data_IF_558479070740
#
_entry.id   IF_558479070740
#
_cell.length_a   1.000
_cell.length_b   1.000
_cell.length_c   1.000
_cell.angle_alpha   90.00
_cell.angle_beta   90.00
_cell.angle_gamma   90.00
#
_symmetry.space_group_name_H-M   'P 1'
#
loop_
_entity.id
_entity.type
_entity.pdbx_description
1 polymer ?
#
# COMPACT_ATOMS: atom_id res chain seq x y z
N UNK A 1 -21.05 27.69 30.20
CA UNK A 1 -21.31 26.53 30.77
C UNK A 1 -22.85 26.65 30.07
N UNK A 2 -23.19 25.43 29.56
CA UNK A 2 -24.67 25.15 29.46
C UNK A 2 -25.86 25.07 30.44
N UNK A 3 -26.33 25.82 30.92
CA UNK A 3 -27.32 26.14 31.77
C UNK A 3 -28.78 25.21 31.87
N UNK A 4 -28.63 24.18 31.10
CA UNK A 4 -29.97 23.46 30.69
C UNK A 4 -30.09 22.91 31.90
N UNK A 5 -29.73 22.37 32.61
CA UNK A 5 -30.15 21.41 33.92
C UNK A 5 -30.79 22.13 34.86
N UNK A 6 -30.44 23.33 34.83
CA UNK A 6 -31.03 24.80 35.47
C UNK A 6 -31.92 24.98 35.11
N UNK A 7 -32.31 25.20 33.86
CA UNK A 7 -33.63 25.80 33.29
C UNK A 7 -34.53 24.70 32.96
N UNK A 8 -34.16 23.27 33.25
CA UNK A 8 -34.97 22.14 33.71
C UNK A 8 -35.53 21.95 34.81
N UNK A 9 -34.90 22.44 36.09
CA UNK A 9 -34.98 22.40 37.10
C UNK A 9 -36.16 23.67 37.33
N UNK A 10 -35.64 24.85 37.40
CA UNK A 10 -36.50 26.17 37.06
C UNK A 10 -37.73 25.78 36.76
N UNK A 11 -37.95 25.41 35.26
CA UNK A 11 -39.40 24.96 34.39
C UNK A 11 -40.27 24.06 35.55
N UNK A 12 -39.26 22.70 36.52
CA UNK A 12 -40.31 22.04 37.15
C UNK A 12 -40.82 22.59 38.54
N UNK A 13 -40.03 23.70 38.87
CA UNK A 13 -40.21 24.92 40.26
C UNK A 13 -41.33 25.64 39.62
N UNK A 14 -41.47 25.97 38.46
CA UNK A 14 -42.42 27.55 38.24
C UNK A 14 -43.54 26.59 38.11
N UNK A 15 -43.79 25.01 37.79
CA UNK A 15 -44.88 24.16 37.21
C UNK A 15 -45.55 23.80 38.74
N UNK A 16 -44.84 23.37 39.66
CA UNK A 16 -44.99 23.28 40.71
C UNK A 16 -45.95 24.34 41.31
N UNK A 17 -45.42 25.46 41.50
CA UNK A 17 -45.91 27.01 42.40
C UNK A 17 -47.14 28.02 41.32
N UNK A 18 -47.45 26.57 40.49
CA UNK A 18 -48.74 26.88 39.45
C UNK A 18 -48.95 27.61 38.41
N UNK A 19 -48.04 27.84 37.88
CA UNK A 19 -47.55 28.95 36.44
C UNK A 19 -48.07 27.76 35.71
N UNK A 20 -48.89 28.61 34.41
CA UNK A 20 -49.21 28.28 32.94
C UNK A 20 -48.08 27.93 32.10
N UNK A 21 -48.01 26.79 31.41
CA UNK A 21 -46.86 26.31 30.41
C UNK A 21 -46.20 27.90 29.80
N UNK A 22 -47.06 28.64 29.45
CA UNK A 22 -47.17 30.21 28.20
C UNK A 22 -46.19 30.52 29.54
N UNK A 23 -46.44 31.13 30.81
CA UNK A 23 -45.59 31.59 31.26
C UNK A 23 -44.36 31.08 31.55
N UNK A 24 -44.20 29.89 31.83
CA UNK A 24 -42.99 29.12 32.00
C UNK A 24 -41.82 29.68 30.45
N UNK A 25 -42.57 29.18 29.58
CA UNK A 25 -41.91 29.32 28.21
C UNK A 25 -41.57 30.68 27.92
N UNK A 26 -42.35 31.91 28.59
CA UNK A 26 -41.55 32.60 28.27
C UNK A 26 -40.93 33.73 29.27
N UNK A 27 -40.26 33.00 30.19
CA UNK A 27 -39.64 33.23 31.41
C UNK A 27 -38.41 32.28 31.01
N UNK A 28 -38.03 31.08 30.37
CA UNK A 28 -36.98 30.90 30.36
C UNK A 28 -36.55 30.69 28.90
N UNK A 29 -37.10 31.42 28.43
CA UNK A 29 -36.71 31.37 26.18
C UNK A 29 -37.13 30.16 25.95
N UNK A 30 -37.83 29.12 26.19
CA UNK A 30 -37.86 27.75 25.61
C UNK A 30 -39.52 27.40 24.87
N UNK A 31 -39.28 26.21 23.86
CA UNK A 31 -40.37 25.93 23.19
C UNK A 31 -41.56 25.66 24.18
N UNK A 32 -43.16 25.18 23.86
CA UNK A 32 -43.99 23.86 25.24
C UNK A 32 -43.30 22.91 24.21
N UNK A 33 -43.07 22.22 23.61
CA UNK A 33 -42.60 21.19 23.41
C UNK A 33 -41.64 20.69 24.29
N UNK A 34 -40.28 21.37 24.11
CA UNK A 34 -38.86 21.20 25.32
C UNK A 34 -39.76 21.46 26.95
N UNK A 35 -40.71 22.04 27.20
CA UNK A 35 -41.08 21.85 28.49
C UNK A 35 -41.51 20.54 28.72
N UNK A 36 -43.24 20.21 28.03
CA UNK A 36 -43.97 18.92 27.52
C UNK A 36 -42.96 17.44 27.98
N UNK A 37 -41.55 18.02 27.01
CA UNK A 37 -40.49 16.77 27.18
C UNK A 37 -40.06 16.44 28.29
N UNK A 38 -39.40 17.51 28.95
CA UNK A 38 -39.32 17.47 30.37
C UNK A 38 -39.96 17.04 31.40
N UNK A 39 -41.44 17.72 31.07
CA UNK A 39 -42.28 17.42 32.06
C UNK A 39 -42.54 16.08 32.24
N UNK A 40 -42.53 15.36 31.45
CA UNK A 40 -43.19 14.09 31.20
C UNK A 40 -42.21 13.01 32.16
N UNK A 41 -41.04 13.20 31.59
CA UNK A 41 -39.45 12.82 32.12
C UNK A 41 -39.81 12.94 33.58
N UNK A 42 -39.84 14.22 33.99
CA UNK A 42 -39.94 14.14 35.39
C UNK A 42 -41.11 13.56 36.27
N UNK A 43 -42.09 13.45 35.14
CA UNK A 43 -43.64 13.06 36.21
C UNK A 43 -43.19 11.40 36.16
N UNK A 44 -42.62 10.89 35.36
CA UNK A 44 -42.05 9.24 35.12
C UNK A 44 -41.09 9.28 36.13
N UNK A 45 -40.02 9.44 36.35
CA UNK A 45 -38.45 9.32 36.97
C UNK A 45 -38.02 10.33 37.87
N UNK A 46 -38.47 11.32 38.33
CA UNK A 46 -38.64 12.09 39.26
C UNK A 46 -37.87 13.17 39.06
N UNK A 47 -37.05 13.71 39.84
CA UNK A 47 -35.58 14.67 39.77
C UNK A 47 -34.44 13.60 39.02
N UNK A 48 -34.62 12.79 38.72
CA UNK A 48 -33.44 11.82 37.74
C UNK A 48 -33.85 11.78 36.31
N UNK A 49 -34.97 12.44 35.93
CA UNK A 49 -35.70 12.06 34.98
C UNK A 49 -35.19 14.10 34.18
N UNK A 50 -34.32 14.42 34.53
CA UNK A 50 -34.05 16.00 34.36
C UNK A 50 -32.44 15.93 34.21
N UNK A 51 -31.83 14.85 34.12
CA UNK A 51 -30.41 14.51 33.42
C UNK A 51 -31.16 13.85 32.25
N UNK A 52 -29.86 14.15 31.42
CA UNK A 52 -29.83 13.48 29.90
C UNK A 52 -29.47 12.00 29.87
N UNK A 53 -30.49 11.54 29.67
CA UNK A 53 -30.01 10.00 29.15
C UNK A 53 -29.17 10.10 28.54
N UNK A 54 -27.72 9.11 28.50
CA UNK A 54 -26.80 8.58 27.97
C UNK A 54 -27.41 7.84 26.52
N UNK A 55 -27.46 8.68 25.50
CA UNK A 55 -27.95 7.88 24.54
C UNK A 55 -26.85 5.79 24.55
N UNK A 56 -27.45 5.39 25.03
CA UNK A 56 -27.15 3.78 24.58
C UNK A 56 -27.54 3.59 23.30
N UNK A 57 -27.37 2.97 22.28
CA UNK A 57 -28.02 2.24 21.37
C UNK A 57 -28.09 1.24 21.97
N UNK A 58 -29.70 1.10 22.07
CA UNK A 58 -30.48 0.27 22.79
C UNK A 58 -30.14 -1.46 22.13
N UNK A 59 -29.42 -1.79 21.17
CA UNK A 59 -28.96 -3.28 20.84
C UNK A 59 -27.03 -2.73 20.74
N UNK A 60 -26.01 -2.23 21.41
CA UNK A 60 -24.96 -2.48 20.69
C UNK A 60 -24.65 -3.47 19.74
N UNK A 61 -24.47 -3.88 18.39
CA UNK A 61 -24.19 -4.85 17.32
C UNK A 61 -23.16 -5.53 17.71
N UNK A 62 -22.56 -5.70 19.44
CA UNK A 62 -21.54 -6.61 19.12
C UNK A 62 -21.25 -7.96 18.48
N UNK A 63 -20.10 -8.23 18.07
CA UNK A 63 -20.15 -9.57 16.88
C UNK A 63 -19.68 -10.40 18.58
N UNK A 64 -20.45 -11.93 18.29
CA UNK A 64 -20.45 -12.95 18.94
C UNK A 64 -18.98 -12.82 19.65
N UNK A 65 -18.87 -13.59 20.86
CA UNK A 65 -17.19 -14.08 21.12
C UNK A 65 -16.14 -15.43 20.22
N UNK A 66 -17.23 -15.92 19.43
CA UNK A 66 -16.36 -17.03 18.31
C UNK A 66 -16.17 -16.49 17.30
N UNK A 67 -17.02 -15.04 16.54
CA UNK A 67 -16.30 -14.75 15.79
C UNK A 67 -15.39 -13.83 16.01
N UNK A 68 -15.26 -12.87 16.98
CA UNK A 68 -14.00 -12.61 17.42
C UNK A 68 -12.62 -13.84 17.53
N UNK A 69 -13.03 -14.25 18.26
CA UNK A 69 -12.21 -15.86 18.42
C UNK A 69 -11.87 -16.23 17.27
N UNK A 70 -12.22 -16.35 15.88
CA UNK A 70 -11.89 -16.65 14.82
C UNK A 70 -11.09 -15.65 14.10
N UNK A 71 -11.52 -14.48 14.09
CA UNK A 71 -10.75 -13.09 13.49
C UNK A 71 -9.56 -13.03 14.22
N UNK A 72 -9.16 -13.00 15.75
CA UNK A 72 -7.94 -13.70 16.03
C UNK A 72 -7.27 -14.92 16.17
N UNK A 73 -7.54 -16.12 16.09
CA UNK A 73 -6.91 -17.06 15.83
C UNK A 73 -6.80 -17.08 14.00
N UNK A 74 -7.28 -16.34 12.98
CA UNK A 74 -6.79 -16.44 11.76
C UNK A 74 -5.66 -15.52 11.47
N UNK A 75 -5.73 -14.56 12.60
CA UNK A 75 -4.73 -13.31 12.48
C UNK A 75 -3.58 -13.87 13.05
N UNK A 76 -3.70 -14.66 13.79
CA UNK A 76 -2.21 -15.48 14.26
C UNK A 76 -1.82 -16.61 13.04
N UNK A 77 -2.80 -17.38 12.38
CA UNK A 77 -2.38 -17.97 11.71
C UNK A 77 -1.98 -17.04 10.46
N UNK A 78 -1.74 -16.34 9.78
CA UNK A 78 -1.57 -15.19 8.44
C UNK A 78 -0.78 -14.63 9.03
N UNK A 79 -0.32 -14.25 10.52
CA UNK A 79 1.46 -13.71 10.67
C UNK A 79 2.34 -14.41 10.98
N UNK A 80 2.05 -15.81 11.30
CA UNK A 80 3.24 -17.17 11.92
C UNK A 80 3.62 -17.71 10.08
N UNK A 81 2.70 -17.37 9.22
CA UNK A 81 3.36 -17.59 7.95
C UNK A 81 3.77 -19.36 7.76
N UNK A 82 3.33 -20.26 8.94
CA UNK A 82 3.96 -21.51 8.80
C UNK A 82 3.42 -22.41 8.20
N UNK A 83 1.80 -22.24 7.72
CA UNK A 83 0.89 -22.48 6.42
C UNK A 83 1.54 -22.37 5.47
N UNK A 84 1.62 -23.52 4.50
CA UNK A 84 1.90 -23.21 2.77
C UNK A 84 1.06 -22.54 2.47
N UNK A 85 -0.61 -22.54 2.63
CA UNK A 85 -1.59 -21.86 1.86
C UNK A 85 -2.07 -20.00 2.32
N UNK A 86 -1.05 -19.73 3.22
CA UNK A 86 -0.79 -18.28 3.87
C UNK A 86 0.03 -17.61 4.20
N UNK A 87 1.34 -18.58 3.62
CA UNK A 87 2.78 -18.36 3.33
C UNK A 87 2.66 -17.22 2.29
N UNK A 88 3.39 -15.59 2.92
CA UNK A 88 2.97 -14.25 1.68
C UNK A 88 2.01 -13.35 1.74
N UNK A 89 0.82 -14.33 2.28
CA UNK A 89 -0.55 -13.70 2.49
C UNK A 89 -0.42 -11.91 3.22
N UNK A 90 -1.01 -10.98 2.82
CA UNK A 90 -1.51 -9.88 3.70
C UNK A 90 -2.01 -10.35 4.94
N UNK A 91 -1.77 -9.44 5.96
CA UNK A 91 -2.23 -9.19 7.39
C UNK A 91 -2.83 -8.62 8.03
N UNK A 92 -4.09 -7.82 7.16
CA UNK A 92 -4.69 -7.03 7.37
C UNK A 92 -6.13 -7.58 7.22
N UNK A 93 -7.35 -6.40 7.19
CA UNK A 93 -8.43 -7.00 7.80
C UNK A 93 -9.14 -7.61 6.53
N UNK A 94 -7.92 -7.04 5.64
CA UNK A 94 -9.26 -7.39 4.20
C UNK A 94 -9.01 -9.33 4.13
N UNK A 95 -7.85 -9.47 4.12
CA UNK A 95 -7.44 -11.01 4.24
C UNK A 95 -8.07 -11.71 5.61
N UNK A 96 -8.38 -10.96 6.75
CA UNK A 96 -8.81 -11.88 7.65
C UNK A 96 -10.58 -12.16 7.20
N UNK A 97 -11.23 -11.13 6.67
CA UNK A 97 -11.98 -10.97 6.00
C UNK A 97 -12.38 -12.05 4.82
N UNK A 98 -11.69 -12.46 3.95
CA UNK A 98 -11.28 -13.04 2.92
C UNK A 98 -10.91 -14.71 3.28
N UNK A 99 -10.10 -15.36 4.51
CA UNK A 99 -10.44 -15.67 5.66
C UNK A 99 -11.60 -16.65 5.65
N UNK A 100 -12.48 -15.81 6.44
CA UNK A 100 -13.82 -15.98 6.59
C UNK A 100 -14.91 -16.55 5.90
N UNK A 101 -14.36 -15.71 4.61
CA UNK A 101 -15.15 -15.99 3.50
C UNK A 101 -14.76 -17.91 2.92
N UNK A 102 -13.74 -18.29 3.28
CA UNK A 102 -13.36 -19.55 2.69
C UNK A 102 -13.82 -20.66 4.03
N UNK A 103 -13.73 -20.16 4.82
CA UNK A 103 -14.30 -21.30 6.06
C UNK A 103 -15.77 -20.88 6.47
N UNK A 104 -16.54 -20.13 5.11
CA UNK A 104 -18.13 -20.16 5.32
C UNK A 104 -18.39 -19.38 6.78
N UNK A 105 -17.43 -18.97 7.52
CA UNK A 105 -18.02 -18.55 8.69
C UNK A 105 -18.99 -17.15 8.52
N UNK A 106 -20.32 -17.10 9.13
CA UNK A 106 -21.29 -15.95 8.87
C UNK A 106 -21.81 -15.92 10.40
N UNK A 107 -22.16 -14.32 10.47
CA UNK A 107 -22.21 -13.18 9.61
C UNK A 107 -21.02 -12.89 9.40
N UNK A 108 -20.72 -12.64 7.76
CA UNK A 108 -19.62 -11.53 8.07
C UNK A 108 -19.70 -10.26 8.42
N UNK A 109 -18.30 -10.12 9.16
CA UNK A 109 -18.42 -8.93 9.31
C UNK A 109 -17.94 -7.62 8.77
N UNK A 110 -17.68 -6.33 8.92
CA UNK A 110 -17.28 -5.27 7.73
C UNK A 110 -15.68 -5.30 8.46
N UNK A 111 -15.00 -4.82 7.45
CA UNK A 111 -13.48 -4.23 7.23
C UNK A 111 -13.57 -3.80 8.74
N UNK A 112 -14.23 -2.38 8.66
CA UNK A 112 -13.92 -1.65 10.05
C UNK A 112 -14.27 -2.43 11.44
N UNK A 113 -15.04 -3.16 11.61
CA UNK A 113 -15.34 -4.29 12.56
C UNK A 113 -14.33 -4.87 12.97
N UNK A 114 -13.54 -5.82 12.02
CA UNK A 114 -12.36 -6.69 11.93
C UNK A 114 -11.30 -5.54 12.46
N UNK A 115 -10.93 -4.42 11.97
CA UNK A 115 -9.80 -3.10 12.66
C UNK A 115 -10.56 -2.84 14.13
N UNK A 116 -11.43 -2.83 13.95
CA UNK A 116 -11.58 -2.48 15.94
C UNK A 116 -11.55 -3.77 16.73
N UNK A 117 -11.93 -4.74 16.37
CA UNK A 117 -11.37 -6.12 17.16
C UNK A 117 -9.87 -6.33 17.19
N UNK A 118 -8.91 -6.38 16.22
CA UNK A 118 -7.66 -6.12 16.21
C UNK A 118 -7.09 -4.57 17.31
N UNK A 119 -7.75 -3.96 17.02
CA UNK A 119 -7.22 -2.92 17.87
C UNK A 119 -7.53 -2.74 19.52
N UNK A 120 -8.70 -3.46 19.76
CA UNK A 120 -9.19 -3.28 20.98
C UNK A 120 -8.31 -4.59 21.71
N UNK A 121 -7.93 -5.60 21.27
CA UNK A 121 -7.07 -6.38 21.37
C UNK A 121 -5.42 -6.07 21.71
N UNK A 122 -5.13 -5.43 21.39
CA UNK A 122 -3.61 -4.89 20.96
C UNK A 122 -2.91 -5.27 19.89
N UNK A 123 -3.61 -6.14 18.82
CA UNK A 123 -2.68 -6.60 17.90
C UNK A 123 -2.34 -5.21 17.08
N UNK A 124 -2.51 -4.25 16.72
CA UNK A 124 -2.71 -2.95 15.82
C UNK A 124 -2.79 -1.74 16.79
N UNK A 125 -1.72 -0.94 16.60
CA UNK A 125 -1.59 0.69 17.03
C UNK A 125 -1.90 1.11 16.06
N UNK A 126 -2.65 2.30 16.15
CA UNK A 126 -2.74 3.47 15.29
C UNK A 126 -1.60 4.13 14.39
N UNK A 127 -1.06 4.00 13.58
CA UNK A 127 0.02 4.45 12.46
C UNK A 127 0.16 5.75 13.73
N UNK A 128 0.98 6.66 13.73
CA UNK A 128 0.96 7.77 13.95
C UNK A 128 1.68 8.67 12.72
N UNK A 129 0.99 9.44 12.04
CA UNK A 129 1.64 10.12 10.99
C UNK A 129 2.47 10.95 11.05
N UNK A 130 3.68 10.36 10.76
CA UNK A 130 4.70 11.58 10.78
C UNK A 130 4.19 12.23 9.91
N UNK A 131 4.73 14.07 10.08
CA UNK A 131 4.23 14.97 9.36
C UNK A 131 5.39 14.70 8.24
N UNK A 132 4.82 14.94 6.68
CA UNK A 132 5.42 15.18 5.79
C UNK A 132 6.60 15.53 5.78
N UNK A 133 8.14 15.05 5.79
CA UNK A 133 9.33 16.29 5.58
C UNK A 133 8.83 16.74 3.79
N UNK A 134 9.19 17.94 4.42
CA UNK A 134 9.26 19.16 3.37
C UNK A 134 10.13 19.23 2.83
N UNK A 135 10.87 18.49 1.69
CA UNK A 135 11.77 18.65 1.21
C UNK A 135 11.74 20.14 -0.16
N UNK A 136 12.77 20.57 0.12
CA UNK A 136 12.89 22.17 -0.58
C UNK A 136 12.81 21.73 -2.12
N UNK A 137 13.17 20.98 -2.40
CA UNK A 137 12.74 20.74 -4.19
C UNK A 137 11.60 19.45 -4.62
N UNK A 138 11.06 20.10 -4.90
CA UNK A 138 9.66 19.29 -5.35
C UNK A 138 9.91 18.52 -7.32
N UNK A 139 10.42 17.56 -6.77
CA UNK A 139 10.29 17.02 -8.48
C UNK A 139 8.57 16.15 -8.81
N UNK A 140 8.48 16.25 -10.02
CA UNK A 140 7.61 15.78 -10.99
C UNK A 140 7.41 13.91 -10.32
N UNK A 141 6.13 14.24 -9.92
CA UNK A 141 5.96 12.89 -9.48
C UNK A 141 5.08 11.60 -10.37
N UNK A 142 5.90 10.52 -11.24
CA UNK A 142 5.17 9.89 -12.46
C UNK A 142 3.90 8.92 -11.86
N UNK A 143 2.79 9.36 -12.55
CA UNK A 143 1.15 8.82 -11.95
C UNK A 143 1.39 7.88 -12.90
N UNK A 144 0.39 6.55 -12.13
CA UNK A 144 -0.01 5.13 -12.89
C UNK A 144 -1.49 4.59 -12.66
N UNK A 145 -2.17 5.06 -14.16
CA UNK A 145 -3.69 5.26 -13.70
C UNK A 145 -4.17 3.60 -14.31
N UNK A 146 -3.41 3.18 -14.77
CA UNK A 146 -3.39 1.54 -15.63
C UNK A 146 -2.33 0.68 -15.61
N UNK A 147 -2.74 -0.73 -15.94
CA UNK A 147 -1.61 -1.54 -15.52
C UNK A 147 -0.49 -1.35 -16.69
N UNK A 148 0.54 -1.54 -16.95
CA UNK A 148 1.84 -1.26 -18.03
C UNK A 148 2.31 0.25 -17.59
N UNK A 149 1.77 1.09 -17.06
CA UNK A 149 2.16 2.99 -17.84
C UNK A 149 3.46 2.87 -16.75
N UNK A 150 3.43 2.24 -15.85
CA UNK A 150 5.01 2.91 -14.86
C UNK A 150 5.32 1.43 -14.49
N UNK A 151 6.26 0.87 -14.45
CA UNK A 151 7.31 -0.57 -13.60
C UNK A 151 8.24 0.62 -12.74
N UNK A 152 8.25 -0.14 -12.02
CA UNK A 152 9.45 0.42 -11.06
C UNK A 152 10.49 -0.61 -10.73
N UNK A 153 11.42 -0.67 -10.94
CA UNK A 153 12.78 -1.48 -10.45
C UNK A 153 13.54 -1.40 -10.19
N UNK A 154 13.98 -2.64 -9.28
CA UNK A 154 14.89 -2.28 -7.93
C UNK A 154 15.67 -3.71 -7.63
N UNK A 155 16.83 -3.74 -7.43
CA UNK A 155 18.06 -5.08 -6.52
C UNK A 155 17.96 -4.34 -5.44
N UNK A 156 18.10 -5.82 -4.74
CA UNK A 156 17.98 -6.21 -3.15
C UNK A 156 19.42 -7.18 -3.43
N UNK A 157 20.32 -6.96 -2.29
CA UNK A 157 21.40 -7.43 -1.81
C UNK A 157 22.64 -6.68 -1.74
N UNK A 158 22.98 -7.55 -1.48
CA UNK A 158 24.35 -8.73 -1.59
C UNK A 158 23.53 -9.56 -0.15
N UNK A 159 22.98 -10.70 -0.95
CA UNK A 159 22.22 -11.83 0.06
C UNK A 159 23.35 -13.19 -0.17
N UNK A 160 23.61 -14.04 1.08
CA UNK A 160 24.33 -14.90 1.13
C UNK A 160 23.54 -16.22 1.54
N UNK A 161 23.80 -17.45 1.33
CA UNK A 161 22.58 -18.30 1.50
C UNK A 161 23.82 -19.12 2.69
N UNK A 162 22.99 -19.80 3.91
CA UNK A 162 23.71 -20.27 4.88
C UNK A 162 24.66 -21.56 4.49
N UNK A 163 26.06 -21.15 4.89
CA UNK A 163 27.38 -22.02 4.71
C UNK A 163 28.03 -21.42 3.21
N UNK A 164 27.74 -20.34 2.96
CA UNK A 164 28.02 -20.17 1.29
C UNK A 164 28.19 -18.78 1.31
N UNK A 165 29.44 -18.65 1.09
CA UNK A 165 30.48 -17.10 0.52
C UNK A 165 29.48 -16.14 -0.56
N UNK A 166 29.08 -17.15 -1.71
CA UNK A 166 28.43 -16.29 -2.98
C UNK A 166 27.63 -15.46 -2.76
N UNK A 167 27.68 -14.18 -3.08
CA UNK A 167 27.00 -13.06 -3.48
C UNK A 167 25.40 -13.50 -4.20
N UNK A 168 24.06 -13.25 -3.98
CA UNK A 168 23.19 -13.22 -4.75
C UNK A 168 22.09 -12.01 -4.33
N UNK A 169 21.62 -11.30 -5.65
CA UNK A 169 21.02 -10.28 -5.81
C UNK A 169 19.52 -10.69 -6.35
N UNK A 170 18.18 -10.28 -5.55
CA UNK A 170 17.20 -10.48 -6.52
C UNK A 170 16.86 -8.86 -6.66
N UNK A 171 16.06 -9.15 -8.14
CA UNK A 171 15.87 -7.82 -8.44
C UNK A 171 14.23 -8.01 -8.79
N UNK A 172 13.74 -6.99 -8.22
CA UNK A 172 12.04 -6.74 -8.29
C UNK A 172 11.90 -5.80 -9.49
N UNK A 173 10.92 -5.93 -10.29
CA UNK A 173 10.14 -5.02 -10.75
C UNK A 173 8.22 -5.21 -10.12
N UNK A 174 7.94 -4.12 -10.08
CA UNK A 174 6.52 -4.07 -9.65
C UNK A 174 5.86 -2.77 -10.59
N UNK A 175 4.53 -3.35 -11.22
CA UNK A 175 3.56 -2.26 -11.85
C UNK A 175 2.86 -1.43 -10.90
N UNK A 176 3.17 -0.06 -11.06
CA UNK A 176 2.57 1.00 -9.93
C UNK A 176 0.96 0.61 -9.98
N UNK A 177 0.04 0.35 -11.17
CA UNK A 177 -0.73 0.48 -11.04
C UNK A 177 -1.40 -0.04 -10.32
N UNK A 178 -1.38 -1.69 -10.43
CA UNK A 178 -2.19 -2.90 -10.50
C UNK A 178 -1.31 -3.70 -8.67
N UNK A 179 -0.27 -3.37 -9.10
CA UNK A 179 0.73 -4.21 -7.60
C UNK A 179 1.31 -5.27 -8.40
N UNK A 180 1.55 -5.57 -9.33
CA UNK A 180 2.11 -7.00 -9.91
C UNK A 180 3.15 -6.98 -9.88
N UNK A 181 3.59 -7.95 -9.68
CA UNK A 181 5.43 -8.48 -9.44
C UNK A 181 5.92 -9.33 -10.39
N UNK A 182 7.19 -8.77 -10.41
CA UNK A 182 8.21 -9.95 -11.11
C UNK A 182 9.46 -10.29 -10.16
N UNK A 183 10.05 -11.39 -9.84
CA UNK A 183 11.37 -11.81 -8.84
C UNK A 183 12.14 -12.55 -9.64
N UNK A 184 13.48 -12.46 -10.01
CA UNK A 184 14.19 -12.73 -10.03
C UNK A 184 15.86 -12.64 -9.50
N UNK A 185 16.36 -13.67 -9.03
CA UNK A 185 17.49 -14.34 -8.35
C UNK A 185 19.04 -14.18 -9.64
N UNK A 186 19.96 -13.63 -9.41
CA UNK A 186 21.24 -13.23 -10.02
C UNK A 186 22.03 -14.12 -9.33
N UNK A 187 23.44 -14.23 -9.85
CA UNK A 187 24.93 -13.95 -9.13
C UNK A 187 25.72 -12.50 -9.29
N UNK A 188 25.37 -11.87 -9.71
CA UNK A 188 25.73 -10.39 -10.20
C UNK A 188 24.68 -8.97 -10.10
N UNK A 189 25.02 -8.14 -10.52
CA UNK A 189 24.36 -6.76 -11.02
C UNK A 189 24.80 -6.27 -12.04
N UNK A 190 25.40 -7.02 -12.96
CA UNK A 190 26.51 -6.58 -14.09
C UNK A 190 24.93 -6.20 -15.05
N UNK A 191 25.47 -5.24 -15.86
CA UNK A 191 24.80 -4.83 -16.95
C UNK A 191 23.71 -5.71 -18.01
N UNK A 192 24.01 -7.24 -18.44
CA UNK A 192 24.06 -8.68 -19.09
C UNK A 192 22.24 -8.62 -17.80
N UNK A 193 22.79 -9.05 -16.93
CA UNK A 193 21.49 -9.73 -15.75
C UNK A 193 20.79 -8.66 -15.78
N UNK A 194 20.27 -7.33 -16.00
CA UNK A 194 19.30 -6.28 -15.68
C UNK A 194 18.96 -6.53 -17.46
N UNK A 195 19.30 -6.69 -18.49
CA UNK A 195 19.08 -6.56 -19.46
C UNK A 195 17.87 -8.54 -19.59
N UNK A 196 18.50 -9.79 -19.07
CA UNK A 196 17.90 -10.85 -18.98
C UNK A 196 16.39 -10.44 -18.14
N UNK A 197 17.04 -9.91 -16.74
CA UNK A 197 15.51 -9.39 -15.92
C UNK A 197 14.40 -8.85 -16.55
N UNK A 198 14.84 -7.67 -16.95
CA UNK A 198 13.90 -6.84 -17.82
C UNK A 198 13.07 -7.75 -19.25
N UNK A 199 13.99 -8.72 -20.09
CA UNK A 199 13.18 -9.67 -20.26
C UNK A 199 12.44 -10.32 -20.18
N UNK A 200 12.64 -11.02 -19.03
CA UNK A 200 11.91 -12.03 -18.22
C UNK A 200 10.05 -10.87 -18.05
N UNK A 201 10.46 -10.11 -17.28
CA UNK A 201 9.76 -8.93 -17.11
C UNK A 201 8.59 -8.47 -18.07
N UNK A 202 9.05 -8.37 -19.33
CA UNK A 202 8.24 -8.05 -20.14
C UNK A 202 7.43 -9.17 -21.02
N UNK A 203 7.87 -10.31 -20.86
CA UNK A 203 7.37 -11.72 -20.93
C UNK A 203 6.64 -11.59 -20.07
N UNK A 204 6.25 -11.59 -18.61
CA UNK A 204 5.84 -12.13 -17.32
C UNK A 204 4.09 -10.95 -17.23
N UNK A 205 5.27 -9.49 -17.39
CA UNK A 205 4.26 -8.51 -17.34
C UNK A 205 3.62 -7.99 -17.70
N UNK A 206 4.11 -8.12 -19.30
CA UNK A 206 3.74 -6.85 -20.66
C UNK A 206 5.03 -5.73 -20.48
N UNK A 207 5.24 -4.81 -21.67
CA UNK A 207 6.20 -3.79 -21.87
C UNK A 207 5.15 -2.85 -21.25
N UNK A 208 5.43 -1.83 -20.54
CA UNK A 208 5.24 -0.72 -19.46
C UNK A 208 5.52 0.13 -20.72
N UNK A 209 5.03 1.72 -20.61
CA UNK A 209 4.85 2.66 -21.17
C UNK A 209 5.87 3.19 -20.84
N UNK A 210 6.89 3.50 -19.65
CA UNK A 210 7.46 4.00 -18.74
C UNK A 210 7.97 2.76 -17.83
N UNK A 211 9.50 2.57 -17.31
CA UNK A 211 10.00 2.42 -16.39
C UNK A 211 11.02 3.03 -15.79
N UNK A 212 10.97 2.76 -14.73
CA UNK A 212 11.91 3.91 -13.44
C UNK A 212 12.70 2.98 -12.50
N UNK A 213 14.23 3.53 -13.06
CA UNK A 213 15.18 3.23 -12.14
C UNK A 213 15.71 4.12 -11.06
N UNK A 214 16.97 3.50 -10.17
CA UNK A 214 17.54 4.19 -9.69
C UNK A 214 18.69 4.69 -10.63
N UNK A 215 19.48 4.98 -9.85
CA UNK A 215 20.70 6.30 -10.90
C UNK A 215 21.83 5.00 -10.69
N UNK A 216 21.58 3.55 -10.97
CA UNK A 216 22.73 2.90 -10.68
C UNK A 216 23.35 2.80 -11.98
N UNK A 217 24.92 2.72 -12.05
CA UNK A 217 25.85 2.65 -12.84
C UNK A 217 26.00 1.60 -13.95
N UNK A 218 25.30 0.72 -13.93
CA UNK A 218 24.95 -0.79 -14.58
C UNK A 218 23.62 0.13 -15.73
N UNK A 219 22.55 0.75 -14.83
CA UNK A 219 21.47 1.29 -15.93
C UNK A 219 22.48 2.50 -16.66
N UNK A 220 22.42 3.45 -16.32
CA UNK A 220 22.51 4.38 -16.96
C UNK A 220 23.89 4.45 -18.00
N UNK A 221 24.87 3.47 -17.47
CA UNK A 221 26.23 3.29 -18.05
C UNK A 221 27.15 4.12 -17.99
N UNK A 222 28.14 3.70 -17.77
CA UNK A 222 29.61 4.34 -17.53
C UNK A 222 30.68 4.39 -18.77
N UNK A 223 31.39 5.68 -19.33
CA UNK A 223 32.65 5.20 -20.21
C UNK A 223 32.95 6.53 -20.33
N UNK A 224 34.33 6.93 -21.16
CA UNK A 224 34.87 7.96 -20.66
C UNK A 224 34.23 8.35 -22.14
N UNK A 225 33.52 7.76 -23.07
CA UNK A 225 32.74 8.82 -24.31
C UNK A 225 31.47 9.32 -23.35
N UNK A 226 31.65 10.90 -23.30
CA UNK A 226 30.50 11.53 -22.96
C UNK A 226 28.87 11.35 -23.54
N UNK A 227 28.81 9.89 -24.57
CA UNK A 227 27.41 10.30 -25.58
C UNK A 227 26.94 8.89 -25.41
N UNK A 228 27.56 7.98 -24.58
CA UNK A 228 27.14 6.83 -24.05
C UNK A 228 25.88 6.12 -23.72
N UNK A 229 24.51 5.85 -24.62
CA UNK A 229 23.63 5.20 -23.96
C UNK A 229 23.92 3.57 -23.46
N UNK A 230 23.41 3.30 -22.31
CA UNK A 230 23.75 2.21 -21.75
C UNK A 230 23.44 1.20 -22.51
N UNK A 231 23.50 -0.43 -22.79
CA UNK A 231 22.46 -1.19 -23.60
C UNK A 231 20.92 -1.18 -22.73
N UNK A 232 20.71 -0.98 -21.72
CA UNK A 232 19.56 -1.00 -20.81
C UNK A 232 18.85 -0.12 -21.37
N UNK A 233 19.24 1.17 -21.47
CA UNK A 233 18.37 2.17 -22.14
C UNK A 233 18.15 2.18 -23.90
N UNK A 234 18.87 1.69 -24.46
CA UNK A 234 18.77 1.22 -25.79
C UNK A 234 17.32 0.41 -26.07
N UNK A 235 17.73 -1.16 -25.10
CA UNK A 235 17.21 -1.87 -25.22
C UNK A 235 15.37 -0.98 -24.79
N UNK A 236 15.41 -0.59 -24.03
CA UNK A 236 13.91 0.64 -23.14
C UNK A 236 13.85 1.37 -24.46
N UNK A 237 14.54 2.06 -25.30
CA UNK A 237 13.61 3.50 -26.60
C UNK A 237 13.56 2.20 -27.70
N UNK A 238 14.16 0.97 -28.00
CA UNK A 238 13.73 -0.42 -29.20
C UNK A 238 12.94 -0.71 -28.79
N UNK A 239 12.11 -0.60 -27.59
CA UNK A 239 10.56 -1.59 -27.29
C UNK A 239 9.43 -0.55 -27.05
N UNK A 240 10.50 1.02 -27.21
CA UNK A 240 9.35 2.47 -27.29
C UNK A 240 8.81 2.57 -25.29
N UNK A 241 9.29 1.81 -24.81
CA UNK A 241 9.49 2.18 -23.01
C UNK A 241 10.24 3.20 -22.68
N UNK A 242 9.78 4.18 -22.33
CA UNK A 242 10.40 5.29 -21.52
C UNK A 242 11.14 4.97 -20.40
N UNK A 243 12.90 5.17 -20.00
CA UNK A 243 13.06 5.43 -18.93
C UNK A 243 13.48 6.32 -18.48
N UNK A 244 12.11 6.44 -17.30
CA UNK A 244 12.72 7.34 -15.90
C UNK A 244 14.11 7.22 -15.03
N UNK A 245 15.02 8.09 -14.75
CA UNK A 245 15.76 7.44 -13.52
C UNK A 245 15.67 8.67 -12.46
N UNK A 246 15.34 8.47 -11.41
CA UNK A 246 15.00 9.22 -10.06
C UNK A 246 16.29 10.29 -9.77
N UNK A 247 15.74 11.02 -9.18
CA UNK A 247 16.74 12.55 -8.53
C UNK A 247 17.67 11.38 -8.13
N UNK A 248 18.88 11.95 -8.24
CA UNK A 248 20.18 12.00 -7.19
C UNK A 248 19.59 11.85 -5.61
N UNK A 249 19.92 11.00 -5.12
CA UNK A 249 19.86 11.16 -3.45
C UNK A 249 17.97 11.17 -3.26
N UNK A 250 17.43 10.71 -3.70
CA UNK A 250 15.97 10.37 -3.47
C UNK A 250 15.92 9.22 -3.83
N UNK A 251 16.30 8.11 -2.78
CA UNK A 251 15.50 6.67 -2.67
C UNK A 251 14.31 6.78 -2.98
N UNK A 252 13.20 7.31 -2.31
CA UNK A 252 11.63 7.57 -1.75
C UNK A 252 11.21 7.55 -3.26
N UNK A 253 11.86 7.99 -4.02
CA UNK A 253 11.18 7.97 -5.52
C UNK A 253 10.45 6.71 -6.32
N UNK A 254 11.28 5.68 -5.79
CA UNK A 254 10.85 4.30 -6.02
C UNK A 254 10.20 3.61 -5.20
N UNK A 255 9.08 4.52 -4.29
CA UNK A 255 8.86 3.98 -2.92
C UNK A 255 8.09 3.15 -3.78
N UNK A 256 7.08 2.86 -4.80
CA UNK A 256 6.35 1.48 -3.88
C UNK A 256 7.15 0.13 -4.58
N UNK A 257 8.24 0.35 -4.84
CA UNK A 257 8.91 -0.97 -5.36
C UNK A 257 9.79 -1.51 -3.81
N UNK A 258 10.44 -0.22 -3.58
CA UNK A 258 10.82 0.10 -2.18
C UNK A 258 9.90 -0.59 -0.53
N UNK A 259 8.79 0.12 -0.87
CA UNK A 259 7.96 -0.73 0.14
C UNK A 259 7.83 -1.75 0.21
N UNK A 260 7.26 -2.63 -1.33
CA UNK A 260 7.80 -4.13 -1.34
C UNK A 260 9.00 -4.75 -1.06
N UNK A 261 10.02 -4.14 -1.40
CA UNK A 261 11.42 -4.48 -0.61
C UNK A 261 11.41 -4.91 0.83
N UNK A 262 10.76 -3.84 1.55
CA UNK A 262 10.97 -4.13 2.81
C UNK A 262 10.13 -5.28 3.61
N UNK A 263 8.41 -5.35 2.59
CA UNK A 263 7.59 -6.29 3.06
C UNK A 263 8.02 -7.55 2.78
N UNK A 264 8.63 -8.07 1.93
CA UNK A 264 8.85 -9.68 1.56
C UNK A 264 10.06 -9.89 1.59
N UNK A 265 11.21 -9.10 1.99
CA UNK A 265 12.47 -9.38 2.96
C UNK A 265 12.23 -9.75 4.09
N UNK A 266 11.23 -9.06 5.02
CA UNK A 266 10.92 -9.12 6.19
C UNK A 266 10.62 -10.83 6.18
N UNK A 267 9.97 -11.19 5.47
CA UNK A 267 9.05 -12.65 5.60
C UNK A 267 10.27 -13.77 4.61
N UNK A 268 10.41 -13.19 3.64
CA UNK A 268 11.40 -14.35 2.99
C UNK A 268 12.67 -14.85 3.45
N UNK A 269 13.24 -13.49 4.51
CA UNK A 269 14.30 -14.06 5.20
C UNK A 269 13.97 -14.16 6.86
N UNK A 270 13.07 -14.65 7.30
CA UNK A 270 12.70 -14.77 8.31
C UNK A 270 13.07 -16.76 8.29
N UNK A 271 13.51 -17.63 7.26
CA UNK A 271 13.94 -18.60 6.88
C UNK A 271 15.41 -18.35 6.43
N UNK A 272 15.83 -19.26 6.96
CA UNK A 272 17.80 -19.62 6.17
C UNK A 272 17.70 -20.73 4.84
N UNK A 273 18.14 -20.32 3.97
CA UNK A 273 18.25 -21.02 2.96
C UNK A 273 19.73 -21.76 2.55
N UNK A 274 20.17 -22.76 2.62
CA UNK A 274 21.28 -23.31 2.24
C UNK A 274 21.61 -23.40 0.97
N UNK A 275 20.78 -23.75 -0.10
CA UNK A 275 20.99 -23.92 -1.60
C UNK A 275 19.83 -23.04 -2.07
N UNK A 276 20.29 -22.76 -3.44
CA UNK A 276 20.06 -21.07 -4.15
C UNK A 276 18.44 -21.92 -4.80
N UNK A 277 18.11 -23.27 -5.30
CA UNK A 277 16.95 -23.51 -5.36
C UNK A 277 16.28 -23.75 -4.68
N UNK A 278 16.08 -24.04 -3.54
CA UNK A 278 15.27 -23.94 -2.66
C UNK A 278 14.64 -22.15 -2.52
N UNK A 279 15.44 -21.05 -2.58
CA UNK A 279 15.19 -19.69 -2.73
C UNK A 279 14.41 -19.63 -3.66
N UNK A 280 15.53 -20.10 -5.18
CA UNK A 280 14.21 -19.53 -6.12
C UNK A 280 12.62 -20.10 -6.08
N UNK A 281 12.53 -21.39 -5.51
CA UNK A 281 11.20 -21.87 -5.49
C UNK A 281 10.25 -20.96 -4.34
N UNK A 282 10.74 -20.37 -3.58
CA UNK A 282 10.04 -19.33 -1.98
C UNK A 282 10.25 -18.23 -3.14
N UNK A 283 10.59 -17.69 -3.69
CA UNK A 283 10.34 -16.44 -4.53
C UNK A 283 9.64 -16.44 -5.40
N UNK A 284 9.68 -17.73 -6.14
CA UNK A 284 8.28 -17.76 -7.21
C UNK A 284 7.14 -18.07 -6.60
N UNK A 285 6.78 -18.83 -5.10
CA UNK A 285 5.35 -19.00 -4.07
C UNK A 285 5.12 -17.61 -3.94
N UNK A 286 6.29 -16.36 -3.66
CA UNK A 286 5.77 -15.09 -3.18
C UNK A 286 5.47 -14.53 -4.42
N UNK A 287 5.89 -14.21 -5.40
CA UNK A 287 5.76 -13.93 -6.56
C UNK A 287 4.28 -14.31 -7.09
N UNK A 288 3.94 -15.33 -7.08
CA UNK A 288 2.74 -15.96 -7.61
C UNK A 288 1.21 -15.50 -6.16
N UNK A 289 1.76 -15.93 -5.22
CA UNK A 289 1.46 -15.07 -4.06
C UNK A 289 0.43 -13.89 -3.80
N UNK A 290 1.89 -12.91 -4.56
CA UNK A 290 1.54 -11.28 -4.73
C UNK A 290 0.57 -11.45 -6.06
N UNK A 291 0.75 -12.08 -6.62
CA UNK A 291 0.30 -11.76 -8.29
C UNK A 291 -1.14 -12.22 -8.05
N UNK A 292 -1.62 -13.43 -7.25
CA UNK A 292 -2.42 -14.11 -7.54
C UNK A 292 -3.83 -14.08 -6.16
N UNK A 293 -3.01 -13.77 -4.65
CA UNK A 293 -3.80 -13.27 -4.04
C UNK A 293 -4.47 -12.34 -3.08
N UNK A 294 -3.04 -11.25 -3.74
CA UNK A 294 -3.53 -10.05 -3.21
C UNK A 294 -4.42 -9.27 -3.62
N UNK A 295 -5.28 -9.00 -3.41
CA UNK A 295 -6.50 -8.25 -3.65
C UNK A 295 -6.20 -6.87 -3.85
N UNK A 296 -6.82 -6.03 -4.43
CA UNK A 296 -6.20 -4.28 -4.52
C UNK A 296 -7.61 -3.71 -4.28
N UNK A 297 -7.44 -3.07 -3.22
CA UNK A 297 -8.71 -1.89 -3.34
C UNK A 297 -8.94 -1.07 -4.50
N UNK A 298 -7.45 -0.69 -5.66
CA UNK A 298 -8.03 0.12 -6.36
C UNK A 298 -8.78 -0.41 -7.61
N UNK A 299 -8.40 -1.57 -7.24
CA UNK A 299 -8.85 -2.78 -8.73
C UNK A 299 -10.06 -3.28 -8.76
N UNK A 300 -11.23 -2.66 -7.56
CA UNK A 300 -12.42 -3.48 -7.40
C UNK A 300 -12.53 -4.22 -6.81
N UNK A 301 -11.18 -4.70 -5.92
CA UNK A 301 -11.28 -5.93 -4.86
C UNK A 301 -10.80 -7.26 -5.99
N UNK A 302 -9.71 -6.80 -7.01
CA UNK A 302 -9.76 -7.77 -7.93
C UNK A 302 -7.95 -8.21 -7.26
N UNK A 303 -7.54 -9.45 -7.85
CA UNK A 303 -6.27 -9.11 -8.01
C UNK A 303 -5.66 -9.15 -8.78
N UNK A 304 -4.32 -8.47 -8.78
CA UNK A 304 -3.28 -8.28 -10.35
C UNK A 304 -3.44 -9.27 -11.30
N UNK A 305 -3.41 -10.36 -10.75
CA UNK A 305 -3.71 -11.37 -11.86
C UNK A 305 -5.29 -11.36 -12.79
N UNK A 306 -5.94 -11.69 -11.81
CA UNK A 306 -7.46 -11.29 -12.42
C UNK A 306 -8.15 -9.93 -13.27
N UNK A 307 -6.91 -8.98 -12.97
CA UNK A 307 -7.32 -7.73 -13.50
C UNK A 307 -6.62 -7.63 -14.74
N UNK A 308 -5.20 -8.75 -15.13
CA UNK A 308 -4.30 -8.21 -16.10
C UNK A 308 -5.47 -9.17 -16.82
N UNK A 309 -5.58 -10.26 -16.76
CA UNK A 309 -6.84 -11.26 -17.31
C UNK A 309 -7.86 -10.56 -18.57
N UNK A 310 -8.51 -9.39 -18.04
CA UNK A 310 -9.28 -8.54 -18.60
C UNK A 310 -8.64 -7.07 -19.26
N UNK A 311 -7.35 -7.14 -19.10
CA UNK A 311 -6.46 -5.64 -19.69
C UNK A 311 -5.95 -6.39 -20.79
N UNK A 312 -5.55 -5.87 -22.17
CA UNK A 312 -4.95 -6.25 -23.32
C UNK A 312 -3.73 -5.58 -23.30
N UNK A 313 -2.56 -6.24 -22.58
CA UNK A 313 -1.02 -6.29 -22.42
C UNK A 313 -0.12 -6.47 -23.55
N UNK A 314 0.78 -5.15 -23.89
CA UNK A 314 1.46 -5.95 -24.94
C UNK A 314 2.55 -6.55 -24.50
N UNK A 315 3.69 -7.65 -25.07
CA UNK A 315 3.77 -8.56 -24.23
C UNK A 315 5.32 -9.38 -25.03
N UNK A 316 6.80 -9.31 -24.19
CA UNK A 316 7.27 -9.86 -25.28
C UNK A 316 7.13 -11.47 -25.41
N UNK A 317 6.80 -12.46 -26.91
CA UNK A 317 7.41 -13.38 -27.28
C UNK A 317 8.03 -14.39 -26.18
N UNK A 318 7.21 -15.72 -25.29
CA UNK A 318 7.68 -16.12 -24.00
C UNK A 318 9.33 -16.79 -24.65
N UNK A 319 9.33 -17.22 -26.12
CA UNK A 319 11.10 -17.68 -26.56
C UNK A 319 11.63 -16.50 -26.85
N UNK A 320 11.39 -15.31 -26.77
CA UNK A 320 12.12 -14.32 -27.47
C UNK A 320 13.81 -14.17 -26.21
N UNK A 321 14.69 -14.01 -27.00
CA UNK A 321 16.23 -14.04 -26.01
C UNK A 321 16.88 -12.44 -26.12
N UNK A 322 16.71 -11.58 -25.14
CA UNK A 322 17.79 -10.35 -25.82
C UNK A 322 19.02 -10.59 -25.77
N UNK A 323 19.28 -9.52 -27.32
CA UNK A 323 20.46 -10.33 -28.17
C UNK A 323 21.51 -9.66 -26.90
N UNK A 324 23.05 -10.05 -27.17
CA UNK A 324 24.35 -10.12 -26.42
C UNK A 324 24.77 -8.71 -26.83
N UNK A 325 24.62 -8.33 -28.48
CA UNK A 325 24.87 -7.03 -28.87
C UNK A 325 23.97 -6.09 -28.49
N UNK A 326 24.55 -4.59 -28.28
CA UNK A 326 23.68 -3.38 -28.13
C UNK A 326 23.08 -2.76 -29.58
N UNK A 327 21.65 -3.02 -28.59
CA UNK A 327 20.65 -2.37 -30.44
C UNK A 327 21.23 -1.22 -30.72
N UNK A 328 21.12 -0.70 -31.51
CA UNK A 328 20.82 0.85 -32.20
C UNK A 328 20.49 1.69 -31.43
N UNK A 329 20.48 2.90 -31.50
CA UNK A 329 19.84 3.96 -30.34
C UNK A 329 18.96 4.32 -31.46
N UNK A 330 17.46 3.40 -31.09
CA UNK A 330 16.03 3.75 -31.60
C UNK A 330 15.16 5.20 -31.09
N UNK A 331 14.47 5.59 -31.83
CA UNK A 331 14.14 7.39 -31.78
C UNK A 331 12.94 6.95 -30.47
N UNK A 332 12.82 8.01 -29.51
CA UNK A 332 12.29 7.70 -28.09
C UNK A 332 12.43 9.12 -26.75
N UNK A 333 12.42 8.62 -25.57
CA UNK A 333 12.45 9.94 -24.82
C UNK A 333 13.11 9.50 -23.43
N UNK A 334 14.15 9.71 -22.98
CA UNK A 334 14.51 9.28 -21.45
C UNK A 334 14.52 10.60 -20.85
N UNK A 335 13.83 10.25 -19.42
CA UNK A 335 13.58 11.37 -18.34
C UNK A 335 14.17 11.15 -17.22
N UNK A 336 15.07 12.45 -17.23
CA UNK A 336 16.25 12.51 -15.75
C UNK A 336 15.17 13.50 -14.69
N UNK A 337 15.63 13.67 -13.68
CA UNK A 337 15.03 14.56 -12.77
C UNK A 337 16.47 15.04 -12.41
N UNK A 338 16.46 16.52 -12.66
CA UNK A 338 17.74 16.75 -12.06
C UNK A 338 17.70 18.36 -10.98
N UNK A 339 18.37 18.93 -10.64
CA UNK A 339 18.28 19.87 -9.98
C UNK A 339 19.03 20.95 -10.83
N UNK A 340 18.17 22.25 -11.23
CA UNK A 340 19.54 23.42 -11.86
C UNK A 340 19.97 23.87 -10.64
N UNK A 341 21.95 23.80 -11.08
CA UNK A 341 22.23 24.61 -10.13
C UNK A 341 21.99 26.21 -9.63
N UNK A 342 22.60 26.92 -8.91
CA UNK A 342 22.30 28.54 -8.80
C UNK A 342 23.20 29.42 -9.70
N UNK A 343 23.78 28.38 -10.63
CA UNK A 343 24.20 29.30 -11.83
C UNK A 343 23.68 28.59 -13.50
N UNK A 344 22.68 28.31 -13.20
CA UNK A 344 21.56 27.97 -14.00
C UNK A 344 22.40 26.41 -14.78
N UNK A 345 22.96 25.62 -14.60
CA UNK A 345 23.60 24.62 -15.19
C UNK A 345 22.83 23.17 -15.05
N UNK A 346 22.79 22.20 -15.57
CA UNK A 346 22.26 20.83 -15.41
C UNK A 346 23.17 19.65 -15.37
N UNK A 347 23.71 18.49 -14.54
CA UNK A 347 24.53 17.76 -14.57
C UNK A 347 24.03 16.65 -15.25
N UNK A 348 24.17 16.11 -16.43
CA UNK A 348 23.40 14.86 -17.24
C UNK A 348 24.24 14.01 -17.41
N UNK A 349 24.64 12.52 -16.87
CA UNK A 349 25.19 11.35 -17.42
C UNK A 349 26.78 11.92 -17.74
N UNK A 350 27.24 11.87 -16.11
CA UNK A 350 28.22 12.82 -15.57
C UNK A 350 28.96 14.21 -16.44
N UNK A 351 28.29 14.98 -17.35
CA UNK A 351 28.55 16.16 -17.97
C UNK A 351 27.61 17.25 -17.44
N UNK A 352 28.53 18.17 -17.46
CA UNK A 352 27.18 19.82 -17.48
C UNK A 352 26.79 20.09 -18.68
N UNK A 353 25.09 20.65 -18.65
CA UNK A 353 24.45 21.05 -19.58
C UNK A 353 24.26 22.32 -19.24
N UNK A 354 24.15 23.58 -20.22
CA UNK A 354 23.99 25.01 -19.57
C UNK A 354 22.39 24.86 -20.50
#
# INVERSE_FOLDING_TARGET
MNNELADRQQAIKLRLAGKSVVEICNILGRSHDWFHTWWRRYRALGPNGLFELTRTNAQPRRITPDLERSILNIRRRLVSQTHPGTRYSLIGAGSILAELQILHIRPLPSLRTIERVLERNGITTPKVRLAPYLSRATYPKPEANASNQLHQVDGVGPIYLKGNRQRYYIFVCKDVYDGSVCLRIYRSRKMEVILDFLGECWKSLGLPAQVQFDNAREVVGWGPAAKYLSRVLRLCLRFGVEPLLIPPGRPQRNGSVENFNGWFQSRLFQRHYSQIGALKRELHRLEETVNTQHVQPRLSGLTPAQYRRRTKLRKLPSNYLIPHEPFPVAAGRITFFRQVTKHGNVHLLSQTSC
#
